data_IF_279545078088
#
_entry.id   IF_279545078088
#
_cell.length_a   1.000
_cell.length_b   1.000
_cell.length_c   1.000
_cell.angle_alpha   90.00
_cell.angle_beta   90.00
_cell.angle_gamma   90.00
#
_symmetry.space_group_name_H-M   'P 1'
#
loop_
_entity.id
_entity.type
_entity.pdbx_description
1 polymer ?
#
# COMPACT_ATOMS: atom_id res chain seq x y z
N UNK A 1 -10.42 -12.23 -14.24
CA UNK A 1 -9.90 -11.40 -15.15
C UNK A 1 -8.80 -11.16 -14.35
N UNK A 2 -7.87 -11.27 -15.45
CA UNK A 2 -6.08 -10.97 -15.31
C UNK A 2 -6.27 -9.67 -15.10
N UNK A 3 -5.32 -8.73 -14.45
CA UNK A 3 -4.69 -7.56 -14.98
C UNK A 3 -4.42 -6.74 -16.20
N UNK A 4 -4.71 -5.68 -16.42
CA UNK A 4 -4.16 -5.50 -17.69
C UNK A 4 -2.84 -5.43 -18.27
N UNK A 5 -2.73 -6.01 -19.34
CA UNK A 5 -1.58 -6.58 -19.80
C UNK A 5 -0.48 -4.95 -19.76
N UNK A 6 -1.09 -4.48 -20.49
CA UNK A 6 -0.45 -2.67 -20.99
C UNK A 6 0.05 -2.31 -19.55
N UNK A 7 -0.38 -2.59 -18.30
CA UNK A 7 -0.32 -2.20 -17.46
C UNK A 7 0.88 -2.67 -16.63
N UNK A 8 0.62 -3.91 -16.95
CA UNK A 8 1.97 -4.97 -16.12
C UNK A 8 3.20 -4.65 -17.04
N UNK A 9 3.40 -4.39 -18.12
CA UNK A 9 4.15 -4.41 -19.14
C UNK A 9 4.65 -2.97 -18.87
N UNK A 10 3.91 -1.95 -18.41
CA UNK A 10 4.17 -0.22 -17.96
C UNK A 10 5.34 -0.37 -16.58
N UNK A 11 4.90 -1.62 -15.75
CA UNK A 11 5.20 -1.47 -14.55
C UNK A 11 6.53 -2.65 -14.46
N UNK A 12 6.48 -3.67 -15.62
CA UNK A 12 8.28 -4.38 -15.85
C UNK A 12 9.24 -3.53 -16.15
N UNK A 13 8.66 -1.79 -16.79
CA UNK A 13 10.01 -0.64 -16.51
C UNK A 13 10.28 -0.06 -15.60
N UNK A 14 9.31 -0.10 -14.99
CA UNK A 14 9.39 0.80 -13.70
C UNK A 14 9.03 2.16 -13.49
N UNK A 15 9.09 3.29 -12.54
CA UNK A 15 8.83 4.33 -12.69
C UNK A 15 7.55 4.52 -12.02
N UNK A 16 7.21 3.88 -10.76
CA UNK A 16 5.60 4.00 -10.75
C UNK A 16 5.84 3.32 -9.21
N UNK A 17 4.92 4.12 -8.59
CA UNK A 17 4.53 3.94 -7.21
C UNK A 17 3.26 2.85 -7.14
N UNK A 18 3.33 1.66 -6.29
CA UNK A 18 2.14 0.75 -5.88
C UNK A 18 1.52 1.30 -4.47
N UNK A 19 0.65 1.66 -4.55
CA UNK A 19 0.30 1.56 -3.37
C UNK A 19 -0.85 0.74 -2.93
N UNK A 20 -0.23 -0.21 -1.78
CA UNK A 20 -1.23 -1.28 -1.25
C UNK A 20 -2.00 -1.59 0.03
N UNK A 21 -3.26 -2.10 -0.13
CA UNK A 21 -3.60 -2.55 1.26
C UNK A 21 -3.18 -3.48 1.73
N UNK A 22 -2.71 -3.70 3.38
CA UNK A 22 -2.67 -4.88 4.00
C UNK A 22 -3.15 -5.91 3.81
N UNK A 23 -3.28 -6.89 4.74
CA UNK A 23 -3.91 -8.27 3.91
C UNK A 23 -4.91 -8.74 5.15
N UNK A 24 -5.92 -9.67 4.67
CA UNK A 24 -7.44 -9.30 5.69
C UNK A 24 -7.18 -9.06 6.94
N UNK A 25 -7.71 -8.98 7.92
CA UNK A 25 -7.18 -8.81 9.25
C UNK A 25 -8.68 -9.08 9.94
N UNK A 26 -8.40 -9.71 11.53
CA UNK A 26 -9.30 -10.43 12.02
C UNK A 26 -10.63 -9.72 12.43
N UNK A 27 -11.65 -9.98 12.62
CA UNK A 27 -12.64 -9.40 13.14
C UNK A 27 -12.29 -8.68 14.16
N UNK A 28 -12.82 -7.45 14.76
CA UNK A 28 -12.75 -6.93 15.98
C UNK A 28 -12.24 -5.17 15.49
N UNK A 29 -11.24 -4.63 16.33
CA UNK A 29 -11.12 -3.13 16.27
C UNK A 29 -9.78 -2.94 17.26
N UNK A 30 -9.21 -2.07 16.83
CA UNK A 30 -7.70 -1.37 17.35
C UNK A 30 -8.50 -0.61 18.48
N UNK A 31 -7.25 -1.19 19.60
CA UNK A 31 -7.58 -0.54 20.57
C UNK A 31 -7.36 0.90 20.83
N UNK A 32 -8.19 1.78 21.74
CA UNK A 32 -8.09 3.01 21.35
C UNK A 32 -6.92 3.73 21.71
N UNK A 33 -6.02 2.99 21.98
CA UNK A 33 -4.52 3.05 22.63
C UNK A 33 -3.56 2.41 22.14
N UNK A 34 -3.49 2.47 20.37
CA UNK A 34 -2.59 1.62 20.09
C UNK A 34 -1.24 1.67 20.45
N UNK A 35 -0.92 0.93 20.57
CA UNK A 35 1.05 0.49 20.92
C UNK A 35 1.31 -0.01 19.51
N UNK A 36 2.46 0.75 18.77
CA UNK A 36 2.73 -0.02 17.55
C UNK A 36 3.88 -1.18 17.89
N UNK A 37 4.84 -1.13 18.76
CA UNK A 37 5.47 -2.27 19.59
C UNK A 37 4.76 -2.58 20.20
N UNK A 38 3.74 -3.27 20.34
CA UNK A 38 2.42 -4.41 20.75
C UNK A 38 1.15 -4.76 19.82
N UNK A 39 1.48 -5.93 19.46
CA UNK A 39 1.01 -6.27 18.24
C UNK A 39 -0.85 -6.32 19.04
N UNK A 40 -0.58 -6.46 20.41
CA UNK A 40 -2.12 -7.26 21.17
C UNK A 40 -2.46 -5.81 21.79
N UNK A 41 -2.48 -4.70 20.96
CA UNK A 41 -3.24 -3.34 21.23
C UNK A 41 -4.10 -3.55 19.64
N UNK A 42 -3.78 -4.67 19.08
CA UNK A 42 -4.45 -3.91 17.12
C UNK A 42 -5.10 -5.44 16.94
N UNK A 43 -5.49 -4.73 15.64
CA UNK A 43 -6.21 -5.88 14.76
C UNK A 43 -5.44 -6.51 13.97
N UNK A 44 -4.98 -7.36 13.92
CA UNK A 44 -3.73 -8.04 13.23
C UNK A 44 -4.30 -8.74 11.89
N UNK A 45 -2.93 -9.24 11.22
CA UNK A 45 -3.83 -10.00 9.95
C UNK A 45 -4.28 -11.29 10.35
N UNK A 46 -5.26 -11.90 9.66
CA UNK A 46 -5.89 -13.51 9.80
C UNK A 46 -4.88 -14.29 8.92
N UNK A 47 -5.52 -15.69 8.77
CA UNK A 47 -4.19 -16.27 8.12
C UNK A 47 -4.63 -16.11 6.91
N UNK A 48 -5.49 -16.02 6.64
CA UNK A 48 -6.19 -15.92 4.78
C UNK A 48 -5.35 -14.20 4.67
N UNK A 49 -5.17 -12.95 5.56
CA UNK A 49 -4.67 -12.66 5.15
C UNK A 49 -3.21 -12.60 5.29
N UNK A 50 -2.37 -13.36 5.64
CA UNK A 50 -0.78 -13.81 5.83
C UNK A 50 -0.75 -14.40 4.29
N UNK A 51 -1.50 -15.25 3.69
CA UNK A 51 -1.41 -16.43 2.41
C UNK A 51 -1.46 -15.25 1.38
N UNK A 52 -2.30 -14.03 1.16
CA UNK A 52 -2.77 -13.04 0.44
C UNK A 52 -1.50 -12.34 0.66
N UNK A 53 -0.62 -12.19 1.36
CA UNK A 53 0.74 -11.53 1.41
C UNK A 53 1.59 -12.18 0.22
N UNK A 54 1.60 -13.40 1.04
CA UNK A 54 2.94 -14.11 0.30
C UNK A 54 2.56 -14.52 -1.16
N UNK A 55 1.06 -14.86 -1.91
CA UNK A 55 0.95 -14.83 -2.58
C UNK A 55 1.22 -13.41 -3.75
N UNK A 56 0.90 -12.04 -2.85
CA UNK A 56 1.29 -10.92 -3.95
C UNK A 56 2.71 -10.33 -4.21
N UNK A 57 3.27 -11.26 -3.30
CA UNK A 57 5.15 -10.94 -3.51
C UNK A 57 5.17 -11.82 -4.49
N UNK A 58 4.77 -12.67 -4.43
CA UNK A 58 5.18 -14.22 -5.35
C UNK A 58 4.23 -13.53 -6.85
N UNK A 59 3.11 -13.05 -6.73
CA UNK A 59 2.76 -12.52 -8.34
C UNK A 59 3.89 -11.78 -8.55
N UNK A 60 4.32 -10.71 -8.18
CA UNK A 60 5.06 -9.58 -8.44
C UNK A 60 6.40 -10.40 -9.36
N UNK A 61 7.23 -11.03 -8.21
CA UNK A 61 8.35 -11.52 -8.92
C UNK A 61 7.90 -12.62 -9.69
N UNK A 62 6.74 -13.39 -10.55
CA UNK A 62 6.92 -14.37 -11.06
C UNK A 62 6.34 -13.67 -12.46
N UNK A 63 5.90 -12.08 -12.43
CA UNK A 63 6.01 -11.20 -13.74
C UNK A 63 6.53 -10.07 -13.68
N UNK A 64 7.56 -10.52 -13.31
CA UNK A 64 8.98 -9.63 -13.18
C UNK A 64 8.98 -8.06 -12.80
N UNK A 65 7.96 -7.45 -12.30
CA UNK A 65 8.10 -6.37 -11.48
C UNK A 65 8.90 -6.10 -10.42
N UNK A 66 9.63 -5.32 -11.48
CA UNK A 66 10.92 -4.91 -10.35
C UNK A 66 10.34 -3.91 -8.55
N UNK A 67 11.06 -3.69 -8.21
CA UNK A 67 10.57 -3.04 -6.61
C UNK A 67 11.97 -2.71 -6.27
N UNK A 68 11.75 -1.30 -5.65
CA UNK A 68 12.50 -0.90 -5.00
C UNK A 68 12.51 -1.28 -3.70
N UNK A 69 14.15 -1.80 -2.84
CA UNK A 69 13.84 -1.76 -1.48
C UNK A 69 14.69 -0.87 -1.04
N UNK A 70 14.36 -0.29 0.32
CA UNK A 70 13.72 -1.45 1.55
C UNK A 70 12.01 -0.86 0.94
N UNK A 71 11.14 -1.74 1.06
CA UNK A 71 9.22 -1.48 0.74
C UNK A 71 9.14 -0.31 1.70
N UNK A 72 8.21 0.56 1.91
CA UNK A 72 7.76 1.18 2.88
C UNK A 72 6.51 0.68 3.27
N UNK A 73 6.39 0.55 4.88
CA UNK A 73 4.80 0.12 4.95
C UNK A 73 4.55 1.21 6.25
N UNK A 74 2.99 1.46 6.68
CA UNK A 74 2.71 1.72 7.89
C UNK A 74 3.57 1.04 9.20
N UNK A 75 3.35 1.74 10.24
CA UNK A 75 3.60 0.97 11.47
C UNK A 75 2.76 0.00 12.21
N UNK A 76 1.77 0.33 11.87
CA UNK A 76 0.46 -0.91 12.36
C UNK A 76 1.48 -2.31 12.24
N UNK A 77 1.44 -3.18 13.05
CA UNK A 77 1.61 -4.68 12.77
C UNK A 77 1.12 -5.33 11.53
N UNK A 78 -0.08 -5.23 11.07
CA UNK A 78 -0.55 -5.85 9.70
C UNK A 78 -0.13 -5.55 8.72
N UNK A 79 0.46 -4.04 8.64
CA UNK A 79 0.75 -3.17 7.63
C UNK A 79 2.58 -4.04 7.71
N UNK A 80 3.10 -3.48 8.43
CA UNK A 80 4.51 -4.08 8.82
C UNK A 80 4.63 -6.02 8.01
N UNK A 81 3.71 -6.86 8.95
CA UNK A 81 4.01 -8.16 8.34
C UNK A 81 3.15 -8.62 7.07
N UNK A 82 2.34 -7.69 6.65
CA UNK A 82 1.99 -7.56 4.76
C UNK A 82 3.29 -7.95 3.94
N UNK A 83 4.14 -6.49 4.37
CA UNK A 83 5.15 -6.28 3.74
C UNK A 83 6.57 -7.63 4.02
N UNK A 84 6.72 -7.86 4.92
CA UNK A 84 7.74 -8.47 5.73
C UNK A 84 7.00 -9.91 4.82
N UNK A 85 5.50 -10.56 4.76
CA UNK A 85 5.78 -11.80 4.25
C UNK A 85 5.76 -11.71 2.70
N UNK A 86 5.30 -10.00 1.96
CA UNK A 86 5.59 -10.08 1.04
C UNK A 86 6.85 -10.08 0.11
N UNK A 87 7.71 -9.45 1.13
CA UNK A 87 8.92 -8.56 0.26
C UNK A 87 10.33 -9.00 1.07
N UNK A 88 9.79 -10.04 2.53
CA UNK A 88 11.64 -10.10 3.51
C UNK A 88 11.22 -9.59 4.49
N UNK A 89 11.76 -9.79 5.71
CA UNK A 89 12.13 -9.36 6.78
C UNK A 89 12.81 -8.11 6.78
N UNK A 90 14.06 -8.05 6.28
CA UNK A 90 15.02 -7.66 5.67
C UNK A 90 14.75 -6.36 4.84
N UNK A 91 14.01 -6.35 4.03
CA UNK A 91 13.73 -5.48 2.88
C UNK A 91 12.13 -4.18 3.54
N UNK A 92 12.41 -4.07 4.70
CA UNK A 92 10.61 -3.31 5.01
C UNK A 92 11.27 -2.24 5.91
N UNK A 93 10.77 -1.41 5.61
CA UNK A 93 11.06 0.29 6.28
C UNK A 93 10.00 0.72 6.90
N UNK A 94 9.74 0.87 8.03
CA UNK A 94 8.35 1.39 8.13
C UNK A 94 8.29 3.66 8.21
N UNK A 95 7.36 3.94 8.22
CA UNK A 95 7.14 5.55 7.91
C UNK A 95 6.28 5.70 8.54
N UNK A 96 6.29 6.57 10.03
CA UNK A 96 4.78 7.25 10.69
C UNK A 96 3.70 7.80 9.58
N UNK A 97 4.61 8.24 8.77
CA UNK A 97 3.22 9.20 7.85
C UNK A 97 1.91 8.65 7.46
N UNK A 98 2.39 7.25 7.71
CA UNK A 98 1.15 6.55 6.88
C UNK A 98 -0.05 6.33 7.65
N UNK A 99 0.71 6.76 9.23
CA UNK A 99 -0.93 6.39 10.14
C UNK A 99 -1.92 7.80 10.15
N UNK A 100 -1.98 8.80 9.31
CA UNK A 100 -2.57 9.26 9.32
C UNK A 100 -3.46 9.19 8.11
N UNK A 101 -2.96 7.90 7.04
CA UNK A 101 -4.11 7.56 6.34
C UNK A 101 -5.22 6.53 6.78
N UNK A 102 -4.58 6.00 7.78
CA UNK A 102 -5.33 5.27 8.89
C UNK A 102 -6.54 6.35 9.67
N UNK A 103 -5.81 6.80 10.25
CA UNK A 103 -6.95 8.47 10.75
C UNK A 103 -8.06 8.67 10.04
N UNK A 104 -7.84 8.68 8.77
CA UNK A 104 -8.61 9.22 7.87
C UNK A 104 -10.78 8.68 8.07
N UNK A 105 -10.17 7.63 8.44
CA UNK A 105 -11.08 6.00 8.82
C UNK A 105 -12.34 6.70 9.85
N UNK A 106 -11.26 7.65 10.48
CA UNK A 106 -11.99 7.95 11.89
C UNK A 106 -12.96 9.45 11.53
N UNK A 107 -13.22 9.73 12.47
CA UNK A 107 -13.36 11.54 13.00
C UNK A 107 -12.36 11.96 12.91
N UNK A 108 -12.03 12.85 12.08
CA UNK A 108 -11.08 13.92 11.81
C UNK A 108 -11.55 15.33 11.45
N UNK A 109 -11.40 16.37 11.74
CA UNK A 109 -11.71 17.95 11.27
C UNK A 109 -11.11 17.95 10.25
N UNK A 110 -12.35 18.80 9.52
CA UNK A 110 -12.07 19.00 8.19
C UNK A 110 -10.56 19.35 7.10
N UNK A 111 -10.07 20.48 8.44
CA UNK A 111 -8.69 20.94 8.05
C UNK A 111 -7.34 20.03 8.20
N UNK A 112 -7.88 18.93 9.20
CA UNK A 112 -6.75 17.65 9.54
C UNK A 112 -6.89 16.56 7.82
N UNK A 113 -8.17 16.57 7.45
CA UNK A 113 -8.09 15.69 6.30
C UNK A 113 -7.36 16.59 4.95
N UNK A 114 -7.96 17.99 5.23
CA UNK A 114 -7.03 18.48 3.82
C UNK A 114 -5.81 18.75 4.20
N UNK A 115 -5.14 18.76 5.25
CA UNK A 115 -3.61 18.60 5.67
C UNK A 115 -3.10 17.21 5.00
N UNK A 116 -3.76 15.78 5.84
CA UNK A 116 -3.13 14.80 5.43
C UNK A 116 -3.37 14.51 3.28
N UNK A 117 -4.37 15.02 3.10
CA UNK A 117 -4.85 14.56 1.58
C UNK A 117 -3.53 15.92 0.91
N UNK A 118 -2.68 16.71 1.31
CA UNK A 118 -2.31 17.77 0.43
C UNK A 118 -0.55 16.55 0.82
N UNK A 119 -0.37 16.26 2.07
CA UNK A 119 1.00 15.97 2.66
C UNK A 119 0.95 14.63 1.91
N UNK A 120 -0.21 13.56 1.59
CA UNK A 120 -0.52 12.29 0.83
C UNK A 120 0.29 12.96 -0.71
N UNK A 121 -0.52 13.92 -1.45
CA UNK A 121 0.06 13.97 -2.75
C UNK A 121 1.51 14.53 -3.05
N UNK A 122 1.99 15.14 -1.98
CA UNK A 122 3.26 15.65 -2.33
C UNK A 122 4.54 14.26 -2.21
N UNK A 123 3.82 13.32 -0.88
CA UNK A 123 4.08 11.78 -1.08
C UNK A 123 4.46 11.38 -2.32
N UNK A 124 3.54 11.16 -2.90
CA UNK A 124 3.08 10.63 -4.68
C UNK A 124 3.30 10.75 -5.79
N UNK A 125 4.09 12.19 -5.49
CA UNK A 125 4.58 12.92 -6.49
C UNK A 125 5.95 12.59 -6.67
N UNK A 126 6.49 12.35 -5.94
CA UNK A 126 8.05 11.59 -5.77
C UNK A 126 8.45 10.27 -7.00
N UNK A 127 9.11 10.40 -7.38
CA UNK A 127 9.61 9.28 -8.57
C UNK A 127 9.97 7.88 -7.40
N UNK A 128 10.11 7.15 -7.75
CA UNK A 128 11.46 5.95 -7.50
C UNK A 128 12.35 6.00 -8.42
N UNK A 129 13.36 4.68 -7.83
CA UNK A 129 14.75 4.85 -8.40
C UNK A 129 14.37 4.50 -9.71
N UNK A 130 15.34 4.76 -11.11
CA UNK A 130 14.80 4.48 -12.12
C UNK A 130 14.70 2.65 -12.32
N UNK A 131 13.98 2.60 -13.59
CA UNK A 131 13.96 1.01 -13.21
C UNK A 131 13.29 0.27 -12.75
N UNK A 132 12.86 0.73 -11.15
CA UNK A 132 12.18 0.53 -10.16
C UNK A 132 10.92 0.64 -9.66
N UNK A 133 10.11 0.25 -9.03
CA UNK A 133 8.60 0.21 -8.44
C UNK A 133 8.82 0.86 -7.29
N UNK A 134 8.30 2.01 -6.28
CA UNK A 134 8.63 1.76 -4.90
C UNK A 134 6.59 1.31 -4.72
N UNK A 135 7.13 0.43 -3.58
CA UNK A 135 6.14 -0.16 -3.04
C UNK A 135 5.79 0.35 -1.62
N UNK A 136 4.26 0.74 -0.95
CA UNK A 136 4.10 1.56 0.00
C UNK A 136 2.89 0.33 0.51
N UNK A 137 2.98 -0.06 1.91
CA UNK A 137 2.33 -0.63 2.20
C UNK A 137 1.27 0.05 3.36
N UNK A 138 0.08 0.05 2.97
CA UNK A 138 -0.72 1.25 3.66
C UNK A 138 -2.08 0.78 4.18
N UNK A 139 -3.03 1.39 4.29
CA UNK A 139 -4.40 1.53 5.00
C UNK A 139 -5.33 1.86 3.48
N UNK A 140 -6.39 1.63 3.53
CA UNK A 140 -7.62 1.75 2.49
C UNK A 140 -7.81 3.38 2.91
N UNK A 141 -8.54 4.13 2.33
CA UNK A 141 -8.83 5.24 2.39
C UNK A 141 -10.82 5.35 2.93
N UNK A 142 -11.54 5.92 3.03
CA UNK A 142 -12.96 6.05 3.00
C UNK A 142 -13.39 6.46 1.53
N UNK A 143 -14.11 5.72 1.19
CA UNK A 143 -15.05 6.33 -0.59
C UNK A 143 -15.20 7.64 -0.34
N UNK A 144 -14.54 8.17 -1.60
CA UNK A 144 -14.58 9.26 -2.20
C UNK A 144 -13.48 10.35 -1.52
N UNK A 145 -12.38 9.86 -1.06
CA UNK A 145 -11.64 10.81 0.01
C UNK A 145 -10.05 9.99 -0.65
N UNK A 146 -9.42 11.06 -1.08
CA UNK A 146 -7.89 10.08 -1.78
C UNK A 146 -8.06 9.26 -2.30
N UNK A 147 -7.36 8.30 -1.97
CA UNK A 147 -7.37 6.89 -3.29
C UNK A 147 -8.39 5.90 -3.18
N UNK A 148 -9.57 6.14 -2.35
CA UNK A 148 -10.86 5.68 -1.99
C UNK A 148 -10.53 4.44 -1.66
N UNK A 149 -11.66 3.77 -1.66
CA UNK A 149 -11.47 2.09 -0.84
C UNK A 149 -10.89 1.41 -1.80
N UNK A 150 -9.89 0.27 -1.01
CA UNK A 150 -9.23 -0.31 -1.70
C UNK A 150 -9.05 -1.77 -1.06
N UNK A 151 -9.51 -2.76 -1.66
CA UNK A 151 -9.55 -4.24 -1.18
C UNK A 151 -8.08 -4.81 -0.36
N UNK A 152 -8.24 -5.84 0.29
CA UNK A 152 -7.14 -6.24 0.47
C UNK A 152 -5.55 -6.84 -0.15
N UNK A 153 -4.92 -6.48 -0.14
CA UNK A 153 -3.77 -6.57 -0.93
C UNK A 153 -4.30 -6.20 -2.45
N UNK A 154 -5.07 -4.98 -2.60
CA UNK A 154 -5.79 -4.32 -4.12
C UNK A 154 -4.65 -3.37 -3.89
N UNK A 155 -4.46 -3.12 -5.37
CA UNK A 155 -3.19 -1.49 -5.49
C UNK A 155 -3.73 -0.65 -6.37
N UNK A 156 -2.92 0.33 -5.95
CA UNK A 156 -3.15 1.57 -7.20
C UNK A 156 -2.34 1.95 -7.43
N UNK A 157 -2.46 1.87 -9.12
CA UNK A 157 -0.52 2.21 -9.17
C UNK A 157 -1.10 3.65 -9.74
N UNK A 158 0.21 4.42 -9.31
CA UNK A 158 0.52 5.63 -9.00
C UNK A 158 2.04 6.04 -9.71
N UNK A 159 1.46 7.11 -11.42
CA UNK A 159 2.59 7.50 -11.91
C UNK A 159 2.80 9.30 -11.56
N UNK A 160 3.78 8.96 -10.75
CA UNK A 160 4.85 10.73 -10.18
C UNK A 160 4.74 10.86 -11.49
N UNK A 161 4.74 12.77 -11.03
CA UNK A 161 4.84 13.49 -11.94
C UNK A 161 6.63 14.75 -11.53
N UNK A 162 6.73 14.35 -10.40
CA UNK A 162 7.65 14.96 -10.00
C UNK A 162 7.18 15.68 -8.57
N UNK A 163 7.93 16.25 -7.99
CA UNK A 163 7.79 17.18 -6.87
C UNK A 163 6.98 18.39 -7.00
N UNK A 164 5.98 18.50 -6.88
CA UNK A 164 4.93 19.79 -7.04
C UNK A 164 4.09 19.73 -8.60
N UNK A 165 4.64 18.97 -9.00
CA UNK A 165 3.93 18.47 -10.52
C UNK A 165 2.36 17.66 -10.63
N UNK A 166 2.13 16.90 -9.25
CA UNK A 166 1.61 16.34 -9.27
C UNK A 166 1.46 14.76 -9.00
N UNK A 167 0.35 13.66 -9.87
CA UNK A 167 0.62 12.16 -9.88
C UNK A 167 -0.51 12.02 -10.71
N UNK A 168 -0.54 10.87 -11.84
CA UNK A 168 -1.63 9.93 -12.35
C UNK A 168 -2.21 8.88 -11.73
N UNK A 169 -3.02 8.33 -11.60
CA UNK A 169 -3.48 6.95 -11.49
C UNK A 169 -3.50 6.52 -12.92
N UNK A 170 -2.47 5.94 -12.51
CA UNK A 170 -2.33 4.41 -13.83
C UNK A 170 -3.25 3.52 -14.33
N UNK A 171 -3.54 3.02 -12.94
CA UNK A 171 -4.76 1.92 -13.18
C UNK A 171 -4.97 1.43 -11.64
N UNK A 172 -5.78 0.49 -11.39
CA UNK A 172 -6.00 -0.49 -10.53
C UNK A 172 -6.28 -1.50 -10.40
N UNK A 173 -5.88 -2.84 -9.17
CA UNK A 173 -6.06 -4.26 -9.73
C UNK A 173 -6.25 -4.76 -7.85
N UNK A 174 -6.72 -5.99 -8.44
CA UNK A 174 -7.20 -6.39 -6.89
C UNK A 174 -6.31 -7.64 -7.01
N UNK A 175 -5.52 -8.65 -5.78
CA UNK A 175 -4.94 -9.63 -6.09
C UNK A 175 -5.40 -10.84 -6.53
N UNK A 176 -6.31 -10.99 -6.99
CA UNK A 176 -6.81 -12.13 -7.98
C UNK A 176 -6.52 -12.06 -9.12
N UNK A 177 -6.69 -10.32 -9.49
CA UNK A 177 -6.48 -9.71 -10.73
C UNK A 177 -5.03 -9.84 -11.27
N UNK A 178 -4.19 -10.06 -10.23
CA UNK A 178 -2.70 -9.78 -10.35
C UNK A 178 -1.81 -11.26 -10.77
N UNK A 179 -2.81 -11.93 -9.76
CA UNK A 179 -2.82 -13.68 -9.35
C UNK A 179 -3.28 -14.39 -10.88
N UNK A 180 -4.17 -14.04 -11.72
CA UNK A 180 -4.88 -14.68 -12.49
C UNK A 180 -3.78 -14.95 -13.33
N UNK A 181 -3.96 -15.80 -14.69
CA UNK A 181 -3.28 -16.00 -15.60
C UNK A 181 -3.67 -15.58 -16.54
#
# INVERSE_FOLDING_TARGET
MPADPSLLRSLQQGGYILYVRHGDATVGADSPRINFNDCATQRNLSEAGRNQAVSYGNALRQLHIPVQMPVVASPFCRTKETAELAFGAGNVRTDPFWVQIYQLGGSVPPAQQEAALKALSSQLEIPPSPGTNKVIIAHSFPSGVGLGEINSLGTVVIKPKGQGNGYDIAGRFDLNELTSP
#
